data_IF_193982776513
#
_entry.id   IF_193982776513
#
_cell.length_a   1.000
_cell.length_b   1.000
_cell.length_c   1.000
_cell.angle_alpha   90.00
_cell.angle_beta   90.00
_cell.angle_gamma   90.00
#
_symmetry.space_group_name_H-M   'P 1'
#
loop_
_entity.id
_entity.type
_entity.pdbx_description
1 polymer ?
#
# COMPACT_ATOMS: atom_id res chain seq x y z
N UNK A 1 15.99 -27.04 5.11
CA UNK A 1 15.72 -26.60 4.22
C UNK A 1 15.27 -24.77 3.61
N UNK A 2 16.30 -24.55 3.39
CA UNK A 2 16.64 -23.23 3.65
C UNK A 2 15.64 -22.40 2.52
N UNK A 3 15.18 -23.28 1.27
CA UNK A 3 14.63 -22.40 0.29
C UNK A 3 13.37 -22.43 0.18
N UNK A 4 12.30 -22.99 1.39
CA UNK A 4 10.96 -22.71 1.40
C UNK A 4 10.57 -21.83 2.25
N UNK A 5 11.63 -21.34 3.55
CA UNK A 5 11.64 -20.05 4.37
C UNK A 5 11.79 -18.90 3.17
N UNK A 6 12.80 -18.64 2.07
CA UNK A 6 13.09 -17.60 1.81
C UNK A 6 12.37 -17.42 0.62
N UNK A 7 11.35 -18.37 0.14
CA UNK A 7 10.25 -18.39 -1.18
C UNK A 7 9.10 -17.18 0.01
N UNK A 8 8.97 -18.00 1.08
CA UNK A 8 7.52 -17.70 1.83
C UNK A 8 8.27 -16.19 2.22
N UNK A 9 9.50 -15.61 2.69
CA UNK A 9 9.61 -13.83 2.26
C UNK A 9 9.80 -13.41 1.65
N UNK A 10 9.83 -14.10 0.42
CA UNK A 10 9.73 -13.28 -1.18
C UNK A 10 7.95 -13.19 -1.17
N UNK A 11 7.29 -13.83 -0.95
CA UNK A 11 6.23 -13.89 -0.81
C UNK A 11 5.41 -12.53 -0.15
N UNK A 12 5.67 -12.58 0.86
CA UNK A 12 5.37 -11.42 1.79
C UNK A 12 5.93 -9.96 1.21
N UNK A 13 7.26 -9.97 1.02
CA UNK A 13 7.26 -8.71 0.36
C UNK A 13 6.78 -8.41 -1.13
N UNK A 14 6.33 -9.64 -1.86
CA UNK A 14 6.00 -9.23 -2.91
C UNK A 14 4.35 -8.86 -2.78
N UNK A 15 3.30 -9.28 -2.06
CA UNK A 15 1.98 -9.28 -0.73
C UNK A 15 2.28 -7.67 -0.59
N UNK A 16 3.23 -7.36 0.18
CA UNK A 16 3.28 -6.09 0.51
C UNK A 16 3.60 -4.98 -0.60
N UNK A 17 4.37 -5.12 -1.80
CA UNK A 17 4.53 -4.30 -2.61
C UNK A 17 2.64 -4.37 -2.92
N UNK A 18 2.20 -5.25 -3.51
CA UNK A 18 0.75 -5.72 -3.93
C UNK A 18 -0.66 -4.71 -2.90
N UNK A 19 -0.42 -5.21 -1.27
CA UNK A 19 -0.68 -3.76 -0.65
C UNK A 19 -0.68 -2.35 -1.06
N UNK A 20 0.59 -1.90 -0.96
CA UNK A 20 1.12 -0.53 -1.39
C UNK A 20 0.67 0.16 -2.69
N UNK A 21 0.52 -0.97 -3.75
CA UNK A 21 -0.16 -0.34 -4.98
C UNK A 21 -1.58 -0.20 -4.68
N UNK A 22 -2.09 -1.34 -4.36
CA UNK A 22 -3.74 -1.17 -3.76
C UNK A 22 -3.96 0.33 -2.87
N UNK A 23 -3.12 0.94 -2.35
CA UNK A 23 -3.95 1.85 -1.67
C UNK A 23 -3.55 2.87 -2.22
N UNK A 24 -2.27 2.89 -3.22
CA UNK A 24 -2.35 4.03 -3.83
C UNK A 24 -3.30 4.36 -5.11
N UNK A 25 -3.71 2.99 -5.12
CA UNK A 25 -5.15 2.71 -6.44
C UNK A 25 -6.44 3.46 -5.62
N UNK A 26 -5.98 2.68 -4.09
CA UNK A 26 -7.61 3.00 -3.73
C UNK A 26 -7.55 4.80 -3.82
N UNK A 27 -6.62 5.41 -3.71
CA UNK A 27 -6.23 7.05 -3.05
C UNK A 27 -7.07 7.39 -4.47
N UNK A 28 -6.56 7.21 -5.56
CA UNK A 28 -7.21 7.61 -7.08
C UNK A 28 -8.37 7.40 -7.04
N UNK A 29 -8.80 6.05 -7.43
CA UNK A 29 -10.09 5.66 -7.21
C UNK A 29 -11.36 6.25 -6.03
N UNK A 30 -11.15 6.41 -5.17
CA UNK A 30 -11.39 7.47 -3.97
C UNK A 30 -11.22 9.27 -4.08
N UNK A 31 -10.18 9.35 -4.76
CA UNK A 31 -10.29 10.92 -5.26
C UNK A 31 -11.29 11.00 -6.10
N UNK A 32 -10.96 10.47 -7.40
CA UNK A 32 -11.80 10.57 -8.44
C UNK A 32 -13.89 10.43 -8.42
N UNK A 33 -14.18 9.55 -7.33
CA UNK A 33 -14.91 8.86 -6.91
C UNK A 33 -16.15 10.60 -5.90
N UNK A 34 -15.26 10.89 -4.71
CA UNK A 34 -15.32 12.45 -4.41
C UNK A 34 -15.07 14.02 -5.60
N UNK A 35 -14.61 13.89 -6.31
CA UNK A 35 -14.36 15.05 -7.27
C UNK A 35 -15.29 14.72 -8.07
N UNK A 36 -16.31 13.50 -8.49
CA UNK A 36 -17.16 13.27 -9.08
C UNK A 36 -18.77 13.71 -8.36
N UNK A 37 -18.48 13.81 -6.62
CA UNK A 37 -19.66 14.27 -5.90
C UNK A 37 -19.41 15.60 -5.89
N UNK A 38 -18.38 16.08 -6.42
CA UNK A 38 -18.68 17.87 -6.28
C UNK A 38 -17.73 18.14 -5.31
N UNK A 39 -16.87 17.31 -4.78
CA UNK A 39 -15.76 17.99 -3.86
C UNK A 39 -14.66 18.65 -4.68
N UNK A 40 -14.00 19.21 -4.11
CA UNK A 40 -12.71 20.07 -4.75
C UNK A 40 -11.37 19.54 -5.34
N UNK A 41 -10.95 20.04 -6.87
CA UNK A 41 -10.51 18.91 -7.59
C UNK A 41 -8.89 18.61 -6.78
N UNK A 42 -8.68 19.41 -5.90
CA UNK A 42 -7.30 19.40 -5.12
C UNK A 42 -7.34 18.13 -4.59
N UNK A 43 -8.58 16.91 -4.15
CA UNK A 43 -8.31 15.96 -3.97
C UNK A 43 -8.28 15.09 -4.98
N UNK A 44 -8.08 14.81 -6.00
CA UNK A 44 -7.40 14.43 -6.92
C UNK A 44 -5.77 14.41 -6.41
N UNK A 45 -4.82 14.92 -5.85
CA UNK A 45 -3.46 15.16 -5.69
C UNK A 45 -3.63 14.61 -4.01
N UNK A 46 -4.08 15.29 -3.23
CA UNK A 46 -4.01 15.23 -2.06
C UNK A 46 -4.69 13.34 -1.82
N UNK A 47 -5.69 13.01 -1.81
CA UNK A 47 -6.19 11.62 -1.59
C UNK A 47 -4.86 10.68 -1.77
N UNK A 48 -4.35 10.87 -2.80
CA UNK A 48 -3.60 9.50 -3.94
C UNK A 48 -2.27 9.60 -2.78
N UNK A 49 -1.56 10.87 -2.60
CA UNK A 49 -0.68 11.22 -2.09
C UNK A 49 -0.71 10.51 -0.70
N UNK A 50 -1.83 11.02 0.41
CA UNK A 50 -1.73 9.93 1.66
C UNK A 50 -2.08 9.02 1.66
N UNK A 51 -3.00 8.17 0.59
CA UNK A 51 -3.10 6.68 0.38
C UNK A 51 -2.12 6.18 0.27
N UNK A 52 -1.01 6.74 -0.75
CA UNK A 52 -0.17 6.09 -1.37
C UNK A 52 1.43 6.38 0.41
N UNK A 53 1.40 7.57 1.06
CA UNK A 53 2.06 6.99 1.96
C UNK A 53 2.02 6.60 3.15
N UNK A 54 0.54 6.37 3.57
CA UNK A 54 0.11 5.56 4.58
C UNK A 54 -0.13 3.54 3.58
N UNK A 55 0.17 3.65 2.33
CA UNK A 55 0.03 2.35 1.96
C UNK A 55 2.09 2.07 2.22
N UNK A 56 3.05 3.02 1.98
CA UNK A 56 3.97 2.75 2.14
C UNK A 56 4.66 2.58 3.75
N UNK A 57 4.12 3.16 4.93
CA UNK A 57 3.72 3.43 5.80
C UNK A 57 3.59 1.77 6.46
N UNK A 58 2.43 1.37 5.94
CA UNK A 58 1.79 -0.12 6.62
C UNK A 58 2.45 -0.56 6.04
N UNK A 59 3.40 -1.01 4.58
CA UNK A 59 4.17 -1.77 3.71
C UNK A 59 5.08 -1.91 5.12
N UNK A 60 5.82 -0.75 5.34
CA UNK A 60 6.79 -0.75 5.92
C UNK A 60 6.82 -1.41 7.46
N UNK A 61 5.93 -1.25 7.59
CA UNK A 61 5.47 -1.69 9.20
C UNK A 61 5.23 -3.43 9.23
N UNK A 62 4.88 -3.89 8.17
CA UNK A 62 4.49 -5.55 7.94
C UNK A 62 5.46 -6.11 7.24
N UNK A 63 6.61 -5.30 6.71
CA UNK A 63 7.71 -5.98 6.19
C UNK A 63 8.47 -6.40 7.95
N UNK A 64 8.61 -5.07 8.35
CA UNK A 64 9.27 -5.39 9.94
C UNK A 64 8.41 -6.38 11.09
N UNK A 65 7.45 -6.41 11.18
CA UNK A 65 6.89 -7.54 11.85
C UNK A 65 7.17 -8.45 11.35
N UNK A 66 7.21 -8.97 9.65
CA UNK A 66 7.77 -10.51 9.56
C UNK A 66 9.22 -10.72 9.31
N UNK A 67 9.95 -9.35 9.59
CA UNK A 67 11.22 -9.62 10.12
C UNK A 67 11.65 -10.09 11.62
N UNK A 68 10.87 -9.28 12.05
CA UNK A 68 11.04 -9.42 13.60
C UNK A 68 10.32 -10.83 14.04
N UNK A 69 9.87 -11.33 13.39
CA UNK A 69 9.30 -12.79 13.44
C UNK A 69 10.14 -14.11 14.08
N UNK A 70 11.32 -13.69 12.89
CA UNK A 70 12.18 -14.33 12.28
C UNK A 70 13.19 -14.57 13.54
#
# INVERSE_FOLDING_TARGET
MKGIDDLIVYGKILSTGFLIGGYAFLGVLGARYLVKAGYPEWLNVALPLLTTVFGIYQGWMFIRETLRKK
#
